data_IF_525301088307
#
_entry.id   IF_525301088307
#
_cell.length_a   1.000
_cell.length_b   1.000
_cell.length_c   1.000
_cell.angle_alpha   90.00
_cell.angle_beta   90.00
_cell.angle_gamma   90.00
#
_symmetry.space_group_name_H-M   'P 1'
#
loop_
_entity.id
_entity.type
_entity.pdbx_description
1 polymer ?
#
# COMPACT_ATOMS: atom_id res chain seq x y z
N UNK A 1 15.68 27.16 -5.47
CA UNK A 1 15.55 28.15 -4.35
C UNK A 1 14.35 28.96 -4.88
N UNK A 2 14.17 29.94 -5.54
CA UNK A 2 13.01 30.56 -5.75
C UNK A 2 11.50 30.03 -5.53
N UNK A 3 11.07 28.60 -6.62
CA UNK A 3 9.76 28.27 -6.38
C UNK A 3 9.37 28.07 -5.08
N UNK A 4 10.45 27.30 -3.65
CA UNK A 4 10.40 27.11 -2.48
C UNK A 4 10.00 28.11 -1.62
N UNK A 5 10.81 29.77 -2.16
CA UNK A 5 9.90 30.81 -1.84
C UNK A 5 8.94 31.28 -1.87
N UNK A 6 8.65 30.80 -2.86
CA UNK A 6 7.06 31.65 -4.04
C UNK A 6 6.01 30.47 -3.23
N UNK A 7 6.18 29.35 -3.19
CA UNK A 7 5.16 28.16 -2.70
C UNK A 7 5.76 28.73 -1.52
N UNK A 8 6.42 29.12 -0.59
CA UNK A 8 6.32 29.51 1.15
C UNK A 8 5.48 30.64 1.56
N UNK A 9 5.75 31.69 0.69
CA UNK A 9 5.10 33.01 0.10
C UNK A 9 3.56 32.69 0.31
N UNK A 10 3.03 32.03 -0.83
CA UNK A 10 1.73 31.78 -1.01
C UNK A 10 1.33 30.85 0.39
N UNK A 11 2.00 30.18 0.33
CA UNK A 11 1.35 29.29 1.85
C UNK A 11 1.06 30.33 3.35
N UNK A 12 2.06 31.13 3.58
CA UNK A 12 1.93 32.45 4.45
C UNK A 12 1.20 33.62 4.03
N UNK A 13 0.89 33.68 2.71
CA UNK A 13 -0.32 34.36 2.65
C UNK A 13 -1.36 33.41 3.06
N UNK A 14 -1.92 32.44 2.63
CA UNK A 14 -3.19 31.28 2.87
C UNK A 14 -3.36 31.30 4.12
N UNK A 15 -2.52 31.39 4.84
CA UNK A 15 -2.39 31.47 6.73
C UNK A 15 -2.71 32.80 7.72
N UNK A 16 -2.44 33.90 6.41
CA UNK A 16 -3.02 35.09 7.18
C UNK A 16 -4.75 35.18 6.76
N UNK A 17 -4.63 34.90 5.64
CA UNK A 17 -6.42 34.53 4.96
C UNK A 17 -6.87 33.53 5.79
N UNK A 18 -6.55 32.59 6.38
CA UNK A 18 -7.16 31.87 7.48
C UNK A 18 -7.34 32.32 8.61
N UNK A 19 -6.35 32.65 9.24
CA UNK A 19 -6.69 33.78 10.78
C UNK A 19 -7.77 34.81 10.25
N UNK A 20 -8.01 35.75 9.28
CA UNK A 20 -8.50 36.46 9.15
C UNK A 20 -9.94 35.95 8.95
N UNK A 21 -10.13 34.87 7.72
CA UNK A 21 -11.72 34.09 7.32
C UNK A 21 -11.80 33.15 8.70
N UNK A 22 -11.33 32.67 9.49
CA UNK A 22 -11.68 31.59 10.67
C UNK A 22 -12.10 32.91 11.83
N UNK A 23 -11.50 33.91 11.93
CA UNK A 23 -11.89 35.02 13.34
C UNK A 23 -13.39 35.66 12.50
N UNK A 24 -13.28 36.51 11.15
CA UNK A 24 -14.38 36.87 10.32
C UNK A 24 -15.73 36.20 10.23
N UNK A 25 -15.61 34.47 10.08
CA UNK A 25 -16.80 33.58 10.10
C UNK A 25 -17.24 33.29 11.53
N UNK A 26 -16.34 33.50 12.60
CA UNK A 26 -16.70 33.66 14.09
C UNK A 26 -17.69 34.95 14.22
N UNK A 27 -16.99 35.76 13.55
CA UNK A 27 -17.83 37.45 13.84
C UNK A 27 -19.56 37.12 13.42
N UNK A 28 -19.41 36.70 12.14
CA UNK A 28 -20.38 36.65 11.04
C UNK A 28 -21.30 35.79 11.52
N UNK A 29 -21.00 34.63 12.48
CA UNK A 29 -22.01 33.73 12.87
C UNK A 29 -22.07 32.65 11.57
N UNK A 30 -21.19 32.35 10.88
CA UNK A 30 -21.11 30.81 10.03
C UNK A 30 -20.60 30.10 10.63
N UNK A 31 -20.14 30.32 11.63
CA UNK A 31 -19.65 28.83 12.65
C UNK A 31 -20.94 28.27 13.06
N UNK A 32 -22.33 27.87 12.31
CA UNK A 32 -23.40 27.40 13.31
C UNK A 32 -23.36 26.03 12.72
N UNK A 33 -22.58 25.65 11.77
CA UNK A 33 -22.92 23.96 11.34
C UNK A 33 -21.34 23.10 11.57
N UNK A 34 -21.56 21.80 11.58
CA UNK A 34 -20.52 21.10 11.64
C UNK A 34 -19.17 21.51 10.41
N UNK A 35 -20.11 21.61 9.14
CA UNK A 35 -19.13 21.59 7.82
C UNK A 35 -18.24 22.80 7.92
N UNK A 36 -18.10 23.67 8.78
CA UNK A 36 -17.29 24.89 8.55
C UNK A 36 -16.52 24.89 9.89
N UNK A 37 -16.15 23.72 10.59
CA UNK A 37 -15.57 23.28 12.04
C UNK A 37 -14.27 22.03 10.71
N UNK A 38 -15.12 21.23 9.89
CA UNK A 38 -14.08 20.82 9.27
C UNK A 38 -13.49 20.94 8.14
N UNK A 39 -14.28 21.96 7.59
CA UNK A 39 -13.15 22.75 6.41
C UNK A 39 -11.74 23.34 7.45
N UNK A 40 -11.85 24.21 8.79
CA UNK A 40 -10.60 24.26 9.36
C UNK A 40 -10.09 23.04 10.10
N UNK A 41 -10.58 22.18 10.56
CA UNK A 41 -9.81 20.72 10.84
C UNK A 41 -8.76 20.21 9.18
N UNK A 42 -9.80 20.16 8.25
CA UNK A 42 -9.02 19.96 6.76
C UNK A 42 -7.62 20.71 6.74
N UNK A 43 -8.16 22.07 6.78
CA UNK A 43 -7.14 22.98 6.30
C UNK A 43 -6.14 23.04 7.29
N UNK A 44 -5.96 22.78 8.93
CA UNK A 44 -4.92 22.60 9.41
C UNK A 44 -4.11 21.23 9.35
N UNK A 45 -5.07 20.13 9.19
CA UNK A 45 -4.03 18.95 8.59
C UNK A 45 -3.18 18.96 7.50
N UNK A 46 -4.04 19.65 6.42
CA UNK A 46 -3.45 19.93 4.83
C UNK A 46 -1.93 21.01 4.94
N UNK A 47 -1.93 21.80 6.26
CA UNK A 47 -0.60 23.01 6.32
C UNK A 47 -0.31 22.51 7.29
N UNK A 48 0.21 21.03 7.91
CA UNK A 48 0.98 20.65 8.73
C UNK A 48 0.81 20.86 10.30
N UNK A 49 -0.14 21.74 10.65
CA UNK A 49 -0.98 22.13 12.12
C UNK A 49 -1.43 21.32 12.66
N UNK A 50 -1.70 20.03 12.20
CA UNK A 50 -2.33 18.69 13.00
C UNK A 50 -2.71 19.14 14.02
N UNK A 51 -1.69 19.15 15.02
CA UNK A 51 -2.14 19.88 16.61
C UNK A 51 -2.87 20.74 16.95
N UNK A 52 -3.48 21.41 16.19
CA UNK A 52 -4.62 22.52 16.51
C UNK A 52 -6.11 21.73 16.28
N UNK A 53 -6.10 20.48 15.50
CA UNK A 53 -7.56 19.74 15.28
C UNK A 53 -8.23 19.49 16.73
N UNK A 54 -7.38 19.30 17.51
CA UNK A 54 -8.27 18.77 18.55
C UNK A 54 -8.55 20.00 19.26
N UNK A 55 -8.11 21.28 19.35
CA UNK A 55 -8.57 22.72 19.85
C UNK A 55 -10.49 22.71 18.88
N UNK A 56 -10.11 22.75 17.73
CA UNK A 56 -11.22 22.82 17.38
C UNK A 56 -12.24 22.54 17.07
N UNK A 57 -12.00 20.75 17.75
CA UNK A 57 -12.73 19.88 18.02
C UNK A 57 -13.61 20.46 19.09
N UNK A 58 -13.13 20.85 20.41
CA UNK A 58 -13.43 21.24 21.27
C UNK A 58 -14.41 22.10 21.47
N UNK A 59 -13.91 23.40 20.53
CA UNK A 59 -14.39 24.79 20.58
C UNK A 59 -15.49 24.53 20.03
N UNK A 60 -16.06 22.95 18.70
CA UNK A 60 -16.80 23.39 18.34
C UNK A 60 -18.10 22.44 19.04
N UNK A 61 -17.59 21.68 20.06
CA UNK A 61 -18.47 20.87 20.92
C UNK A 61 -18.90 22.23 22.10
N UNK A 62 -17.99 23.24 22.42
CA UNK A 62 -18.29 24.40 23.52
C UNK A 62 -19.56 25.19 22.60
N UNK A 63 -19.59 25.31 21.56
CA UNK A 63 -20.39 26.12 20.76
C UNK A 63 -21.63 25.61 20.55
N UNK A 64 -21.83 24.16 21.29
CA UNK A 64 -23.01 23.68 21.31
C UNK A 64 -23.17 22.85 19.52
N UNK A 65 -21.94 22.68 19.21
CA UNK A 65 -22.06 22.16 17.78
C UNK A 65 -22.07 20.61 17.87
N UNK A 66 -22.58 19.35 17.93
CA UNK A 66 -22.37 17.99 17.69
C UNK A 66 -21.80 18.02 16.32
N UNK A 67 -20.25 17.14 16.66
CA UNK A 67 -20.04 16.72 15.62
C UNK A 67 -20.22 15.69 15.22
N UNK A 68 -20.37 15.77 13.63
CA UNK A 68 -20.40 14.38 12.54
C UNK A 68 -19.05 13.19 12.62
N UNK A 69 -19.88 12.38 11.57
CA UNK A 69 -18.70 11.35 11.06
C UNK A 69 -17.87 11.60 10.53
N UNK A 70 -18.04 12.39 9.92
CA UNK A 70 -16.46 13.30 9.25
C UNK A 70 -15.60 13.76 10.09
N UNK A 71 -15.90 14.84 10.77
CA UNK A 71 -15.33 15.57 11.79
C UNK A 71 -14.55 14.35 13.06
N UNK A 72 -15.25 13.46 13.05
CA UNK A 72 -14.81 12.02 14.10
C UNK A 72 -13.39 11.49 13.29
N UNK A 73 -13.62 11.29 11.99
CA UNK A 73 -12.82 10.58 10.61
C UNK A 73 -11.34 11.39 10.76
N UNK A 74 -11.54 13.13 10.92
CA UNK A 74 -10.23 13.71 10.48
C UNK A 74 -9.31 13.31 11.71
N UNK A 75 -9.66 13.58 12.66
CA UNK A 75 -9.91 13.45 14.02
C UNK A 75 -8.49 12.00 14.58
N UNK A 76 -9.77 11.70 14.17
CA UNK A 76 -9.06 10.00 13.78
C UNK A 76 -7.49 9.62 13.22
N UNK A 77 -7.73 10.52 11.71
CA UNK A 77 -6.63 10.40 10.51
C UNK A 77 -5.36 11.33 11.42
N UNK A 78 -5.49 12.11 12.17
CA UNK A 78 -4.66 13.31 12.99
C UNK A 78 -3.79 12.37 14.06
N UNK A 79 -4.45 11.80 14.78
CA UNK A 79 -4.53 10.92 16.01
C UNK A 79 -3.15 9.42 15.33
N UNK A 80 -3.58 9.10 14.02
CA UNK A 80 -3.34 7.89 13.57
C UNK A 80 -1.80 8.22 12.98
N UNK A 81 -1.38 9.50 12.75
CA UNK A 81 -0.71 9.91 12.13
C UNK A 81 0.30 10.14 12.92
N UNK A 82 -0.25 10.57 14.52
CA UNK A 82 0.99 10.81 15.91
C UNK A 82 0.98 9.30 16.32
N UNK A 83 0.59 8.37 16.26
CA UNK A 83 0.38 7.38 16.61
C UNK A 83 0.34 7.19 18.45
N UNK A 84 -1.05 8.23 18.42
CA UNK A 84 -1.93 8.64 19.65
C UNK A 84 -3.24 7.61 20.13
N UNK A 85 -2.72 5.98 19.99
CA UNK A 85 -3.87 5.31 20.55
C UNK A 85 -4.58 5.74 21.14
N UNK A 86 -4.51 6.12 22.44
CA UNK A 86 -5.22 6.54 23.80
C UNK A 86 -6.31 7.75 23.23
N UNK A 87 -5.56 8.36 22.43
CA UNK A 87 -6.66 9.53 22.36
C UNK A 87 -7.67 9.16 21.19
N UNK A 88 -7.28 8.24 20.31
CA UNK A 88 -8.24 7.62 19.12
C UNK A 88 -8.89 6.53 19.68
N UNK A 89 -8.60 5.61 20.93
CA UNK A 89 -9.68 5.24 21.44
C UNK A 89 -10.94 5.99 22.42
N UNK A 90 -10.51 7.26 23.32
CA UNK A 90 -11.40 8.12 23.29
C UNK A 90 -12.58 8.68 22.20
N UNK A 91 -11.79 9.07 20.88
CA UNK A 91 -12.78 9.41 20.07
C UNK A 91 -13.73 8.32 19.74
N UNK A 92 -13.26 7.27 19.52
CA UNK A 92 -13.74 5.80 18.91
C UNK A 92 -14.98 5.71 19.97
N UNK A 93 -14.66 5.59 21.44
CA UNK A 93 -16.05 5.52 22.33
C UNK A 93 -17.00 6.70 22.51
N UNK A 94 -16.07 8.13 21.88
CA UNK A 94 -17.14 9.26 22.26
C UNK A 94 -18.01 8.74 20.80
N UNK A 95 -18.07 8.17 19.57
CA UNK A 95 -18.34 7.93 18.22
C UNK A 95 -19.39 7.04 18.79
N UNK A 96 -19.52 5.87 19.52
CA UNK A 96 -19.86 4.85 19.83
C UNK A 96 -21.22 5.13 20.71
N UNK A 97 -20.61 6.21 21.18
CA UNK A 97 -22.31 6.89 22.39
C UNK A 97 -23.21 7.35 21.51
N UNK A 98 -22.53 8.22 20.29
CA UNK A 98 -23.60 8.89 19.58
C UNK A 98 -24.87 8.61 18.96
N UNK A 99 -25.62 8.70 18.77
CA UNK A 99 -27.19 8.11 18.56
C UNK A 99 -27.17 8.23 17.00
N UNK A 100 -26.24 9.46 16.42
CA UNK A 100 -26.90 10.29 15.36
C UNK A 100 -25.22 9.51 14.53
N UNK A 101 -24.59 8.73 14.64
CA UNK A 101 -23.42 8.41 13.99
C UNK A 101 -23.29 6.95 14.00
N UNK A 102 -23.53 6.40 13.08
CA UNK A 102 -22.83 5.37 12.03
C UNK A 102 -21.57 4.53 12.08
N UNK A 103 -21.24 3.80 12.73
CA UNK A 103 -19.77 3.39 13.80
C UNK A 103 -19.54 2.48 11.50
N UNK A 104 -18.32 2.09 11.42
CA UNK A 104 -17.88 1.85 10.00
C UNK A 104 -16.50 0.84 10.61
N UNK A 105 -16.19 0.39 9.56
CA UNK A 105 -15.05 -0.90 9.71
C UNK A 105 -13.78 -0.08 9.56
N UNK A 106 -14.11 1.07 8.84
CA UNK A 106 -12.07 1.68 8.59
C UNK A 106 -11.87 2.73 10.17
N UNK A 107 -13.23 2.78 10.88
CA UNK A 107 -12.83 3.22 12.30
C UNK A 107 -12.41 2.64 13.14
N UNK A 108 -12.85 1.17 13.37
CA UNK A 108 -12.32 -0.05 13.68
C UNK A 108 -10.83 -0.48 13.38
N UNK A 109 -11.22 -0.17 12.04
CA UNK A 109 -9.47 -1.00 11.54
C UNK A 109 -8.41 -0.15 11.70
N UNK A 110 -8.88 1.70 11.75
CA UNK A 110 -8.06 2.32 12.01
C UNK A 110 -7.35 2.35 13.59
N UNK A 111 -7.88 2.19 14.77
CA UNK A 111 -7.38 1.78 15.46
C UNK A 111 -6.54 0.59 15.97
N UNK A 112 -7.03 -0.72 15.08
CA UNK A 112 -6.47 -2.04 15.42
C UNK A 112 -4.80 -1.85 14.50
N UNK A 113 -4.99 -1.80 13.56
CA UNK A 113 -3.78 -0.41 12.62
C UNK A 113 -2.52 -0.04 13.89
N UNK A 114 -3.01 0.85 14.60
CA UNK A 114 -2.20 1.41 15.75
C UNK A 114 -1.74 0.95 16.66
N UNK A 115 -2.77 0.01 17.17
CA UNK A 115 -2.64 -1.20 18.22
C UNK A 115 -1.14 -2.17 18.03
N UNK A 116 -1.59 -2.57 16.67
CA UNK A 116 -0.50 -3.54 15.81
C UNK A 116 0.63 -2.48 15.94
N UNK A 117 0.85 -1.45 15.45
CA UNK A 117 1.99 -1.20 15.49
C UNK A 117 2.36 -0.57 17.02
N UNK A 118 1.75 -0.62 18.13
CA UNK A 118 2.78 -0.09 19.27
C UNK A 118 3.08 -1.54 20.30
N UNK A 119 2.08 -3.03 18.92
CA UNK A 119 2.74 -3.97 19.77
C UNK A 119 1.61 -4.82 20.90
N UNK A 120 0.27 -3.75 20.50
CA UNK A 120 -1.12 -4.64 21.56
C UNK A 120 -1.63 -5.38 20.83
N UNK A 121 -1.21 -6.80 21.00
CA UNK A 121 -1.75 -7.12 19.69
C UNK A 121 -3.06 -8.12 20.24
N UNK A 122 -3.22 -8.46 21.97
CA UNK A 122 -5.25 -8.57 22.12
C UNK A 122 -5.83 -7.28 21.54
N UNK A 123 -5.80 -6.46 21.81
CA UNK A 123 -6.54 -5.48 21.70
C UNK A 123 -6.54 -5.02 20.01
N UNK A 124 -5.36 -5.41 19.15
CA UNK A 124 -5.56 -5.10 17.94
C UNK A 124 -6.59 -6.45 17.44
N UNK A 125 -6.63 -7.26 17.84
CA UNK A 125 -7.88 -8.57 17.84
C UNK A 125 -8.72 -8.13 18.14
N UNK A 126 -9.24 -7.84 19.29
CA UNK A 126 -10.46 -7.00 19.65
C UNK A 126 -11.34 -5.84 18.43
N UNK A 127 -10.38 -5.02 18.46
CA UNK A 127 -11.05 -3.70 16.98
C UNK A 127 -10.93 -4.44 15.64
N UNK A 128 -10.31 -5.51 15.68
CA UNK A 128 -10.23 -6.17 14.31
C UNK A 128 -11.68 -7.03 14.12
N UNK A 129 -12.24 -8.03 15.08
CA UNK A 129 -13.48 -8.12 15.33
C UNK A 129 -14.53 -7.26 15.05
N UNK A 130 -15.01 -6.15 15.87
CA UNK A 130 -15.45 -5.42 15.90
C UNK A 130 -15.64 -4.85 14.11
N UNK A 131 -14.15 -4.98 13.99
CA UNK A 131 -14.59 -4.11 12.32
C UNK A 131 -15.04 -5.24 11.26
N UNK A 132 -14.65 -6.68 11.71
CA UNK A 132 -15.21 -7.92 10.36
C UNK A 132 -16.90 -7.75 10.77
N UNK A 133 -17.50 -7.40 12.32
CA UNK A 133 -18.78 -7.30 12.13
C UNK A 133 -19.60 -6.29 11.23
N UNK A 134 -18.66 -5.76 10.69
CA UNK A 134 -19.65 -4.25 10.14
C UNK A 134 -19.16 -4.37 8.04
N UNK A 135 -18.34 -5.65 8.04
CA UNK A 135 -18.29 -6.18 6.34
C UNK A 135 -19.55 -6.42 5.93
N UNK A 136 -20.20 -5.82 4.89
CA UNK A 136 -20.79 -6.48 4.19
C UNK A 136 -20.71 -6.84 2.28
N UNK A 137 -20.27 -7.77 2.69
CA UNK A 137 -19.93 -8.44 0.70
C UNK A 137 -19.06 -7.70 0.31
N UNK A 138 -18.14 -7.47 0.83
CA UNK A 138 -16.92 -6.21 0.00
C UNK A 138 -15.57 -6.80 0.22
N UNK A 139 -15.34 -7.68 -0.57
CA UNK A 139 -14.26 -8.34 -1.06
C UNK A 139 -12.41 -6.91 -0.08
N UNK A 140 -13.39 -5.72 -0.39
CA UNK A 140 -12.26 -4.82 -0.32
C UNK A 140 -11.98 -4.74 1.38
N UNK A 141 -13.36 -5.18 2.08
CA UNK A 141 -13.50 -4.95 3.85
C UNK A 141 -12.38 -6.65 4.42
N UNK A 142 -12.46 -7.67 3.66
CA UNK A 142 -11.77 -8.67 3.69
C UNK A 142 -10.15 -8.49 3.67
N UNK A 143 -9.92 -8.17 2.23
CA UNK A 143 -8.52 -7.41 2.13
C UNK A 143 -8.07 -6.96 3.08
N UNK A 144 -8.58 -6.15 3.37
CA UNK A 144 -7.97 -5.15 4.53
C UNK A 144 -7.66 -5.77 5.95
N UNK A 145 -8.81 -6.34 6.38
CA UNK A 145 -8.35 -8.13 7.43
C UNK A 145 -7.73 -8.40 7.38
N UNK A 146 -7.51 -9.60 6.15
CA UNK A 146 -6.22 -10.70 5.99
C UNK A 146 -4.79 -9.64 6.17
N UNK A 147 -4.84 -8.09 5.61
CA UNK A 147 -3.15 -7.34 5.73
C UNK A 147 -2.82 -7.07 7.34
N UNK A 148 -3.81 -6.95 8.01
CA UNK A 148 -3.91 -6.70 9.43
C UNK A 148 -4.06 -7.88 10.17
N UNK A 149 -4.32 -8.91 9.81
CA UNK A 149 -4.08 -10.50 10.59
C UNK A 149 -2.88 -10.59 10.01
N UNK A 150 -2.22 -10.71 8.81
CA UNK A 150 -0.97 -11.09 8.31
C UNK A 150 0.26 -10.12 9.38
N UNK A 151 -0.20 -9.13 9.24
CA UNK A 151 0.90 -8.13 10.07
C UNK A 151 0.58 -8.37 11.93
N UNK A 152 -0.39 -9.45 11.95
CA UNK A 152 -0.39 -10.26 13.80
C UNK A 152 0.38 -11.57 13.64
N UNK A 153 0.70 -12.24 12.62
CA UNK A 153 1.23 -13.71 12.29
C UNK A 153 -0.05 -14.08 12.28
N UNK A 154 -1.54 -13.91 11.99
CA UNK A 154 -2.44 -14.95 12.23
C UNK A 154 -2.92 -15.52 11.11
N UNK A 155 -2.01 -16.82 10.67
CA UNK A 155 -2.49 -18.05 9.33
C UNK A 155 -3.89 -17.81 9.46
N UNK A 156 -4.20 -18.20 10.35
CA UNK A 156 -5.41 -19.63 10.58
C UNK A 156 -6.89 -18.53 10.38
N UNK A 157 -6.91 -16.88 10.87
CA UNK A 157 -7.68 -16.10 10.76
C UNK A 157 -7.47 -15.49 9.13
N UNK A 158 -6.65 -15.51 8.57
CA UNK A 158 -6.09 -15.07 7.08
C UNK A 158 -7.02 -16.11 6.38
N UNK A 159 -6.46 -17.42 6.25
CA UNK A 159 -7.26 -18.17 5.46
C UNK A 159 -8.89 -18.20 5.99
N UNK A 160 -9.60 -18.12 7.39
CA UNK A 160 -10.67 -18.39 7.43
C UNK A 160 -11.43 -16.90 6.46
N UNK A 161 -10.54 -15.65 6.80
CA UNK A 161 -11.57 -14.73 6.07
C UNK A 161 -11.17 -14.66 4.64
N UNK A 162 -10.56 -15.18 4.06
CA UNK A 162 -10.32 -15.58 2.61
C UNK A 162 -11.41 -16.85 2.62
N UNK A 163 -11.45 -17.77 3.38
CA UNK A 163 -12.66 -18.27 2.85
C UNK A 163 -14.10 -18.10 2.93
N UNK A 164 -14.26 -17.30 3.76
CA UNK A 164 -15.64 -16.08 3.83
C UNK A 164 -15.56 -15.24 2.41
N UNK A 165 -14.32 -14.67 2.15
CA UNK A 165 -14.49 -13.43 0.69
C UNK A 165 -14.87 -14.63 -0.24
N UNK A 166 -14.55 -15.75 -0.40
CA UNK A 166 -14.61 -17.17 -1.45
C UNK A 166 -16.31 -16.74 -1.77
N UNK A 167 -17.16 -17.28 -0.52
CA UNK A 167 -18.45 -17.20 -0.76
C UNK A 167 -18.95 -16.19 -0.14
N UNK A 168 -18.54 -15.26 0.14
CA UNK A 168 -19.54 -14.12 0.12
C UNK A 168 -19.44 -12.86 -1.04
N UNK A 169 -18.59 -13.06 -1.62
CA UNK A 169 -18.39 -12.25 -2.72
C UNK A 169 -17.76 -12.63 -3.85
N UNK A 170 -19.06 -12.79 -5.18
CA UNK A 170 -19.77 -13.41 -6.23
C UNK A 170 -18.32 -13.03 -7.54
N UNK A 171 -17.23 -12.31 -7.21
CA UNK A 171 -15.77 -12.09 -8.44
C UNK A 171 -14.98 -12.04 -7.58
N UNK A 172 -14.04 -12.83 -7.67
CA UNK A 172 -12.67 -12.85 -7.22
C UNK A 172 -11.57 -12.34 -8.79
N UNK A 173 -11.44 -10.67 -8.23
CA UNK A 173 -10.28 -10.10 -9.44
C UNK A 173 -9.15 -10.88 -8.32
N UNK A 174 -7.84 -10.20 -9.77
CA UNK A 174 -6.45 -10.29 -9.41
C UNK A 174 -6.14 -9.95 -8.02
N UNK A 175 -6.58 -8.48 -7.94
CA UNK A 175 -6.36 -7.76 -6.16
C UNK A 175 -6.40 -8.57 -5.40
N UNK A 176 -6.92 -9.57 -4.99
CA UNK A 176 -7.79 -10.43 -3.90
C UNK A 176 -6.89 -11.14 -3.65
N UNK A 177 -6.12 -12.19 -4.79
CA UNK A 177 -5.46 -13.25 -4.80
C UNK A 177 -3.96 -12.88 -4.39
N UNK A 178 -3.42 -11.21 -5.25
CA UNK A 178 -2.10 -10.60 -4.84
C UNK A 178 -2.24 -10.32 -3.19
N UNK A 179 -3.50 -9.83 -2.72
CA UNK A 179 -3.01 -9.70 -1.83
C UNK A 179 -3.14 -10.48 -0.22
N UNK A 180 -3.80 -11.51 -0.78
CA UNK A 180 -3.56 -12.62 -0.19
C UNK A 180 -2.38 -13.69 0.30
N UNK A 181 -1.85 -13.90 -1.00
CA UNK A 181 -0.48 -14.46 -1.43
C UNK A 181 0.61 -13.26 -0.95
N UNK A 182 0.76 -11.92 -0.70
CA UNK A 182 1.34 -11.09 0.03
C UNK A 182 1.30 -11.55 0.83
N UNK A 183 0.53 -11.21 1.74
CA UNK A 183 0.36 -11.30 3.14
C UNK A 183 0.55 -12.79 3.91
N UNK A 184 0.76 -14.18 3.13
CA UNK A 184 1.13 -15.56 3.40
C UNK A 184 2.72 -15.38 3.05
N UNK A 185 3.20 -14.73 2.21
CA UNK A 185 4.90 -14.68 2.11
C UNK A 185 5.24 -13.70 3.49
N UNK A 186 4.66 -12.68 3.34
CA UNK A 186 4.68 -11.68 4.39
C UNK A 186 5.12 -12.73 5.80
N UNK A 187 4.28 -13.98 6.11
CA UNK A 187 4.22 -14.23 7.39
C UNK A 187 4.94 -15.71 7.38
N UNK A 188 6.09 -15.63 6.03
CA UNK A 188 7.13 -16.68 6.02
C UNK A 188 6.06 -17.96 5.79
N UNK A 189 4.69 -18.06 5.18
CA UNK A 189 4.49 -19.10 4.54
C UNK A 189 4.73 -19.50 3.16
N UNK A 190 5.32 -20.46 2.81
CA UNK A 190 5.81 -20.48 1.27
C UNK A 190 5.16 -21.50 0.71
N UNK A 191 4.52 -22.47 0.97
CA UNK A 191 3.61 -23.30 0.11
C UNK A 191 2.28 -23.09 -0.29
N UNK A 192 1.66 -22.03 0.59
CA UNK A 192 0.39 -21.68 0.39
C UNK A 192 -0.43 -20.70 -0.64
N UNK A 193 0.99 -19.73 -0.86
CA UNK A 193 0.95 -18.82 -2.10
C UNK A 193 1.06 -19.50 -3.44
N UNK A 194 1.60 -20.43 -3.28
CA UNK A 194 1.66 -21.27 -4.85
C UNK A 194 0.63 -22.48 -4.68
N UNK A 195 -0.24 -22.98 -4.14
CA UNK A 195 -1.83 -23.40 -3.93
C UNK A 195 -2.15 -22.59 -4.66
N UNK A 196 -2.51 -20.96 -3.71
CA UNK A 196 -3.15 -20.20 -4.52
C UNK A 196 -2.72 -19.77 -5.76
N UNK A 197 -1.97 -19.54 -6.21
CA UNK A 197 -1.19 -19.20 -7.78
C UNK A 197 -1.54 -20.51 -8.44
N UNK A 198 -1.98 -21.41 -8.72
CA UNK A 198 -2.85 -22.50 -9.35
C UNK A 198 -4.18 -22.33 -9.23
N UNK A 199 -4.21 -22.02 -8.22
CA UNK A 199 -5.90 -22.37 -8.13
C UNK A 199 -6.26 -21.00 -9.25
N UNK A 200 -5.73 -19.86 -9.04
CA UNK A 200 -5.84 -18.84 -9.59
C UNK A 200 -5.76 -18.57 -11.19
N UNK A 201 -4.19 -19.25 -11.49
CA UNK A 201 -4.31 -19.68 -12.65
C UNK A 201 -5.18 -20.39 -13.62
N UNK A 202 -5.97 -21.66 -12.95
CA UNK A 202 -7.10 -22.35 -13.23
C UNK A 202 -8.80 -21.55 -13.70
N UNK A 203 -8.48 -20.21 -12.68
CA UNK A 203 -9.80 -20.09 -12.98
C UNK A 203 -9.74 -18.55 -13.82
N UNK A 204 -8.49 -18.39 -14.21
CA UNK A 204 -8.06 -16.64 -14.33
C UNK A 204 -8.53 -16.59 -16.35
N UNK A 205 -9.27 -15.67 -16.67
CA UNK A 205 -10.14 -15.40 -18.23
C UNK A 205 -8.76 -14.60 -19.02
N UNK A 206 -7.88 -13.86 -18.38
CA UNK A 206 -6.55 -13.38 -18.92
C UNK A 206 -5.39 -13.67 -17.83
N UNK A 207 -4.68 -14.19 -18.35
CA UNK A 207 -2.91 -14.00 -17.34
C UNK A 207 -2.47 -12.53 -17.34
N UNK A 208 -2.39 -12.44 -16.03
CA UNK A 208 -1.81 -11.12 -15.39
C UNK A 208 -0.77 -11.02 -14.27
N UNK A 209 0.84 -10.96 -15.29
CA UNK A 209 1.56 -11.03 -14.91
C UNK A 209 2.11 -10.19 -13.09
N UNK A 210 1.23 -9.14 -12.79
CA UNK A 210 0.98 -8.72 -11.31
C UNK A 210 0.80 -10.14 -10.32
N UNK A 211 0.23 -10.92 -10.96
CA UNK A 211 -0.15 -11.74 -9.93
C UNK A 211 1.13 -12.95 -9.98
N UNK A 212 1.33 -13.58 -10.51
CA UNK A 212 2.41 -14.39 -9.62
C UNK A 212 3.74 -13.39 -9.25
N UNK A 213 4.20 -12.17 -9.86
CA UNK A 213 5.27 -11.75 -9.48
C UNK A 213 5.25 -10.95 -8.16
N UNK A 214 3.87 -11.05 -7.53
CA UNK A 214 4.21 -11.03 -6.13
C UNK A 214 4.66 -12.29 -5.31
N UNK A 215 4.54 -13.24 -5.56
CA UNK A 215 5.41 -14.21 -5.02
C UNK A 215 7.04 -14.33 -5.65
N UNK A 216 7.41 -13.72 -6.45
CA UNK A 216 8.68 -13.73 -7.08
C UNK A 216 8.99 -12.50 -6.33
N UNK A 217 8.37 -11.72 -6.21
CA UNK A 217 9.07 -10.28 -5.42
C UNK A 217 9.46 -10.70 -4.11
N UNK A 218 8.28 -11.44 -3.33
CA UNK A 218 8.09 -12.16 -2.00
C UNK A 218 9.07 -13.47 -2.07
N UNK A 219 9.52 -14.06 -2.47
CA UNK A 219 10.49 -14.92 -2.67
C UNK A 219 12.07 -14.47 -2.85
N UNK A 220 11.96 -13.67 -3.34
CA UNK A 220 13.44 -12.45 -3.81
C UNK A 220 13.62 -11.98 -2.26
N UNK A 221 13.43 -11.69 -1.88
CA UNK A 221 13.42 -10.58 -0.21
C UNK A 221 13.62 -11.31 0.56
N UNK A 222 12.67 -13.08 0.91
CA UNK A 222 13.80 -14.08 1.44
C UNK A 222 14.70 -14.75 1.48
N UNK A 223 15.66 -14.32 0.11
CA UNK A 223 16.49 -15.20 -0.37
C UNK A 223 15.90 -16.47 -1.23
N UNK A 224 14.96 -16.40 -1.32
CA UNK A 224 14.43 -18.32 -2.37
C UNK A 224 14.28 -17.70 -3.55
N UNK A 225 15.56 -16.85 -3.99
CA UNK A 225 15.83 -16.12 -5.66
C UNK A 225 15.38 -17.45 -6.65
N UNK A 226 16.46 -18.90 -6.27
CA UNK A 226 16.09 -19.74 -7.28
C UNK A 226 14.82 -20.22 -7.12
N UNK A 227 14.21 -20.28 -6.04
CA UNK A 227 12.38 -20.59 -6.00
C UNK A 227 11.82 -19.91 -7.35
N UNK A 228 12.24 -18.98 -6.93
CA UNK A 228 11.44 -17.62 -7.71
C UNK A 228 11.54 -17.69 -8.85
N UNK A 229 12.90 -17.71 -9.10
CA UNK A 229 13.48 -18.80 -10.84
C UNK A 229 12.49 -19.57 -11.39
N UNK A 230 12.63 -20.85 -10.96
CA UNK A 230 12.20 -21.78 -10.48
C UNK A 230 10.33 -21.99 -11.26
N UNK A 231 9.76 -21.03 -10.29
CA UNK A 231 8.15 -20.36 -10.64
C UNK A 231 8.30 -19.84 -12.32
N UNK A 232 9.19 -18.62 -12.26
CA UNK A 232 8.86 -17.88 -13.39
C UNK A 232 9.37 -19.35 -14.54
N UNK A 233 10.67 -19.21 -14.88
CA UNK A 233 10.53 -20.08 -15.80
C UNK A 233 9.66 -21.52 -16.11
N UNK A 234 9.20 -22.10 -14.98
CA UNK A 234 8.07 -22.83 -15.43
C UNK A 234 6.72 -22.51 -15.64
N UNK A 235 6.27 -21.31 -15.30
CA UNK A 235 5.56 -20.45 -15.99
C UNK A 235 5.44 -19.70 -17.61
N UNK A 236 6.55 -19.56 -17.71
CA UNK A 236 7.31 -19.90 -19.62
C UNK A 236 7.06 -20.97 -20.36
N UNK A 237 7.19 -22.00 -19.57
CA UNK A 237 7.41 -23.59 -19.85
C UNK A 237 5.68 -23.98 -20.55
N UNK A 238 5.16 -22.93 -19.74
CA UNK A 238 3.12 -23.33 -19.92
C UNK A 238 2.86 -22.36 -21.12
N UNK A 239 3.95 -21.74 -22.01
CA UNK A 239 3.70 -20.75 -22.82
C UNK A 239 2.96 -19.41 -22.54
N UNK A 240 3.43 -18.95 -21.11
CA UNK A 240 3.11 -17.43 -20.96
C UNK A 240 4.38 -16.51 -21.25
N UNK A 241 3.93 -15.82 -21.71
CA UNK A 241 4.90 -15.09 -21.97
C UNK A 241 5.17 -13.93 -20.80
N UNK A 242 6.17 -13.78 -20.16
CA UNK A 242 6.44 -12.78 -19.07
C UNK A 242 6.50 -11.08 -19.49
N UNK A 243 6.08 -10.80 -18.39
CA UNK A 243 6.67 -8.48 -19.13
C UNK A 243 8.07 -8.64 -18.27
N UNK A 244 8.86 -7.81 -18.99
CA UNK A 244 9.84 -7.38 -18.74
C UNK A 244 10.46 -7.19 -17.11
N UNK A 245 9.72 -6.80 -16.42
CA UNK A 245 9.89 -6.63 -14.92
C UNK A 245 9.93 -7.82 -14.45
N UNK A 246 8.87 -9.15 -14.69
CA UNK A 246 8.57 -10.32 -14.20
C UNK A 246 10.56 -11.18 -14.16
N UNK A 247 11.28 -10.67 -14.93
CA UNK A 247 12.43 -10.92 -15.32
C UNK A 247 13.60 -9.97 -14.54
N UNK A 248 13.14 -8.68 -14.39
CA UNK A 248 13.68 -7.74 -13.41
C UNK A 248 14.15 -8.26 -12.30
N UNK A 249 12.78 -8.86 -12.09
CA UNK A 249 12.68 -9.18 -10.54
C UNK A 249 13.60 -9.78 -9.99
N UNK A 250 13.93 -11.17 -10.70
CA UNK A 250 14.89 -12.50 -10.74
C UNK A 250 16.20 -11.71 -10.55
N UNK A 251 16.44 -11.00 -11.68
CA UNK A 251 17.71 -10.30 -11.79
C UNK A 251 18.10 -9.26 -10.73
N UNK A 252 17.69 -8.33 -9.83
CA UNK A 252 17.51 -8.10 -8.78
C UNK A 252 18.00 -8.95 -7.96
N UNK A 253 17.22 -9.92 -7.62
CA UNK A 253 17.50 -11.01 -6.20
C UNK A 253 18.46 -11.73 -6.49
N UNK A 254 19.19 -12.00 -7.98
CA UNK A 254 20.44 -12.53 -8.02
C UNK A 254 21.70 -11.62 -7.74
N UNK A 255 21.18 -9.89 -7.71
CA UNK A 255 22.20 -9.01 -7.97
C UNK A 255 22.67 -8.81 -5.86
N UNK A 256 21.10 -9.53 -5.38
CA UNK A 256 21.26 -9.26 -3.76
C UNK A 256 21.93 -10.10 -3.21
N UNK A 257 22.62 -11.26 -3.77
CA UNK A 257 23.17 -12.80 -3.78
C UNK A 257 24.05 -12.35 -3.98
N UNK A 258 24.71 -11.90 -4.88
CA UNK A 258 26.09 -11.42 -5.29
C UNK A 258 26.10 -12.46 -6.35
N UNK A 259 25.22 -12.94 -7.14
CA UNK A 259 25.66 -13.83 -8.26
C UNK A 259 25.03 -13.27 -9.16
N UNK A 260 26.46 -12.29 -10.12
CA UNK A 260 26.20 -11.48 -11.15
C UNK A 260 26.06 -12.71 -12.51
N UNK A 261 26.67 -13.42 -12.72
CA UNK A 261 26.06 -14.68 -13.67
C UNK A 261 24.69 -14.33 -14.34
N UNK A 262 24.05 -15.15 -12.77
CA UNK A 262 22.61 -15.27 -13.24
C UNK A 262 21.32 -14.05 -13.59
N UNK A 263 22.20 -12.83 -12.50
CA UNK A 263 21.25 -11.73 -12.78
C UNK A 263 21.89 -10.64 -13.91
N UNK A 264 22.71 -10.86 -14.73
CA UNK A 264 22.65 -10.65 -16.16
C UNK A 264 22.11 -11.79 -17.16
N UNK A 265 22.06 -12.74 -17.14
CA UNK A 265 20.98 -13.73 -17.68
C UNK A 265 19.88 -13.18 -17.63
N UNK A 266 19.33 -12.97 -16.13
CA UNK A 266 17.92 -12.71 -16.43
C UNK A 266 16.91 -11.18 -17.09
N UNK A 267 18.40 -10.29 -16.75
CA UNK A 267 18.68 -9.27 -17.89
C UNK A 267 18.05 -8.78 -18.93
N UNK A 268 18.85 -9.97 -19.80
CA UNK A 268 19.41 -10.23 -21.09
C UNK A 268 17.75 -10.49 -21.61
N UNK A 269 16.50 -11.81 -20.89
CA UNK A 269 15.96 -12.21 -20.84
C UNK A 269 14.51 -11.14 -20.74
N UNK A 270 14.46 -10.36 -19.47
CA UNK A 270 13.91 -9.00 -19.21
C UNK A 270 14.17 -7.93 -20.86
N UNK A 271 15.21 -7.77 -21.21
CA UNK A 271 15.44 -6.61 -22.57
C UNK A 271 15.09 -7.14 -24.07
N UNK A 272 15.09 -9.15 -24.03
CA UNK A 272 14.46 -9.44 -25.22
C UNK A 272 13.25 -9.28 -25.08
N UNK A 273 12.33 -8.93 -24.21
CA UNK A 273 10.67 -8.76 -23.82
C UNK A 273 10.44 -7.41 -24.19
N UNK A 274 11.75 -6.39 -24.28
CA UNK A 274 11.21 -5.11 -23.93
C UNK A 274 10.69 -4.30 -25.18
N UNK A 275 10.91 -4.72 -25.89
CA UNK A 275 10.71 -4.12 -27.61
C UNK A 275 8.59 -4.12 -27.63
N UNK A 276 8.30 -5.28 -27.05
CA UNK A 276 7.14 -5.46 -26.63
C UNK A 276 6.18 -4.05 -25.94
N UNK A 277 6.65 -3.80 -24.68
CA UNK A 277 6.84 -2.96 -23.70
C UNK A 277 7.25 -1.50 -23.51
N UNK A 278 7.51 -0.91 -24.25
CA UNK A 278 8.03 0.25 -24.58
C UNK A 278 7.73 1.62 -23.11
N UNK A 279 6.84 1.30 -22.48
CA UNK A 279 7.12 1.83 -21.12
C UNK A 279 7.57 1.51 -19.83
N UNK A 280 8.10 0.05 -19.89
CA UNK A 280 9.48 -0.18 -18.87
C UNK A 280 10.34 0.00 -19.03
N UNK A 281 11.26 0.49 -17.99
CA UNK A 281 12.49 0.72 -18.35
C UNK A 281 13.16 0.05 -16.47
N UNK A 282 14.06 -0.64 -17.08
CA UNK A 282 15.25 -0.99 -15.92
C UNK A 282 15.68 -0.30 -15.05
N UNK A 283 15.52 -1.00 -13.69
CA UNK A 283 16.13 0.24 -12.69
C UNK A 283 17.65 0.78 -13.00
N UNK A 284 17.92 1.67 -12.61
CA UNK A 284 19.11 2.64 -13.37
C UNK A 284 20.46 1.62 -12.85
N UNK A 285 19.89 1.42 -10.98
CA UNK A 285 21.16 0.57 -10.15
C UNK A 285 21.53 -0.58 -10.67
N UNK A 286 20.37 -1.43 -10.69
CA UNK A 286 20.51 -2.70 -11.46
C UNK A 286 20.94 -3.25 -12.62
N UNK A 287 21.24 -2.09 -13.50
CA UNK A 287 21.51 -1.92 -14.96
C UNK A 287 23.21 -1.20 -14.78
N UNK A 288 23.36 -0.55 -14.06
CA UNK A 288 24.94 0.14 -13.55
C UNK A 288 25.97 -0.85 -13.01
N UNK A 289 25.29 -1.62 -11.74
CA UNK A 289 25.86 -3.09 -11.78
C UNK A 289 26.09 -4.44 -12.50
N UNK A 290 25.01 -4.18 -13.28
CA UNK A 290 25.03 -5.89 -14.42
C UNK A 290 26.99 -5.08 -15.24
N UNK A 291 26.43 -4.06 -15.85
CA UNK A 291 27.35 -3.32 -17.05
C UNK A 291 28.85 -3.66 -16.30
N UNK A 292 28.90 -2.96 -14.94
CA UNK A 292 30.25 -2.94 -14.08
C UNK A 292 30.91 -4.26 -14.38
N UNK A 293 30.15 -5.30 -14.05
CA UNK A 293 30.75 -6.57 -13.87
C UNK A 293 30.61 -7.51 -15.64
N UNK A 294 29.69 -7.06 -16.48
CA UNK A 294 30.20 -7.53 -17.82
C UNK A 294 31.38 -7.05 -18.39
N UNK A 295 31.79 -5.59 -18.25
CA UNK A 295 32.67 -5.65 -18.74
C UNK A 295 34.14 -5.89 -17.95
N UNK A 296 34.15 -6.43 -17.01
CA UNK A 296 35.52 -7.03 -16.65
C UNK A 296 35.23 -8.67 -16.66
N UNK A 297 33.96 -9.27 -17.22
CA UNK A 297 34.11 -10.68 -17.13
C UNK A 297 33.38 -11.29 -18.33
N UNK A 298 33.14 -10.17 -19.79
CA UNK A 298 32.61 -10.75 -20.63
C UNK A 298 33.80 -10.26 -21.64
N UNK A 299 33.64 -11.07 -23.10
CA UNK A 299 34.41 -10.65 -24.58
C UNK A 299 33.12 -9.15 -24.36
N UNK A 300 33.93 -8.69 -25.17
CA UNK A 300 33.72 -7.06 -25.99
C UNK A 300 32.31 -7.43 -26.64
N UNK A 301 31.87 -8.32 -27.72
CA UNK A 301 31.00 -8.30 -28.16
C UNK A 301 29.58 -8.54 -27.43
N UNK A 302 29.62 -9.13 -26.36
CA UNK A 302 28.56 -9.59 -25.52
C UNK A 302 28.05 -8.00 -24.97
N UNK A 303 29.18 -7.28 -24.22
CA UNK A 303 29.27 -5.60 -23.72
C UNK A 303 28.23 -5.16 -24.73
N UNK A 304 29.06 -5.40 -26.09
CA UNK A 304 28.45 -4.41 -26.94
C UNK A 304 27.01 -4.55 -27.03
N UNK A 305 26.33 -6.12 -27.46
CA UNK A 305 25.06 -6.60 -27.86
C UNK A 305 24.45 -6.30 -26.67
N UNK A 306 24.64 -6.22 -25.21
CA UNK A 306 23.95 -5.55 -24.40
C UNK A 306 23.76 -4.18 -24.19
N UNK A 307 24.60 -3.49 -24.29
CA UNK A 307 24.62 -2.05 -24.30
C UNK A 307 24.02 -1.68 -25.36
N UNK A 308 23.83 -2.34 -26.58
CA UNK A 308 22.45 -2.32 -27.91
C UNK A 308 21.61 -1.96 -27.11
N UNK A 309 20.91 -3.17 -26.30
CA UNK A 309 19.60 -3.56 -26.19
C UNK A 309 18.92 -3.22 -25.03
N UNK A 310 20.09 -1.89 -24.49
CA UNK A 310 19.63 -1.09 -23.75
C UNK A 310 19.49 0.57 -24.66
N UNK A 311 20.08 0.56 -25.75
CA UNK A 311 20.08 1.90 -26.30
C UNK A 311 18.76 1.88 -27.27
N UNK A 312 18.14 0.97 -27.47
CA UNK A 312 16.67 0.85 -28.15
C UNK A 312 15.98 1.53 -27.83
N UNK A 313 16.05 2.53 -27.10
CA UNK A 313 15.17 3.46 -26.02
C UNK A 313 15.48 4.85 -26.01
N UNK A 314 16.51 4.94 -26.66
CA UNK A 314 17.20 6.47 -26.86
C UNK A 314 16.36 7.27 -28.00
N UNK A 315 15.60 7.02 -28.95
CA UNK A 315 15.05 7.45 -30.25
C UNK A 315 13.51 7.31 -30.00
N UNK A 316 13.30 8.94 -28.96
CA UNK A 316 11.94 9.11 -29.26
C UNK A 316 11.71 9.97 -27.88
#
# INVERSE_FOLDING_TARGET
MRVARQVFEKMTQLLKLERVLTKKMKEMGFATRALNYNELMYLYKGSGQSEKVPEVLSDMKRNGISPDSFTYRICMKVYAARSDLRSMERILQEMESQPNITMDRISYSAVAKISIKAGLKEKALIYLKKSEEMISKDAVGYNHLICHYASLGNKDEMMRLWGLQKTHCKKHVNRDYITMMSCLVKIDELEEPEKLLMEWESSCHRYDFRVPNVILVGYSQKGLIEKAEAILRDIVKRGKTPVPNSWSIIAAGYLDKDNMEKAFECMKEALALQAENTLWKPKPLLISSILCWVRGNRNVDEVEAFVRSLKTDSRN
#
